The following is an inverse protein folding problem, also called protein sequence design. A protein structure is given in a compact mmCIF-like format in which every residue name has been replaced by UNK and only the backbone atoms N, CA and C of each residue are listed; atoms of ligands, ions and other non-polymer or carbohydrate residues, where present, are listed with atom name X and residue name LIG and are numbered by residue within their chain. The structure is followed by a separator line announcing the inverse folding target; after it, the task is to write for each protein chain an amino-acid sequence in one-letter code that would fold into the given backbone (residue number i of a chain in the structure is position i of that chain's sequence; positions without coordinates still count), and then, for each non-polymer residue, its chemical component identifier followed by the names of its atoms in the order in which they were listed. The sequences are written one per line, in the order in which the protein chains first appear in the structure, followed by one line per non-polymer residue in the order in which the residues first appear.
data_IF_677623965169
#
_entry.id   IF_677623965169
#
_cell.length_a   1.000
_cell.length_b   1.000
_cell.length_c   1.000
_cell.angle_alpha   90.00
_cell.angle_beta   90.00
_cell.angle_gamma   90.00
#
_symmetry.space_group_name_H-M   'P 1'
#
loop_
_entity.id
_entity.type
_entity.pdbx_description
1 polymer ?
#
# COMPACT_ATOMS: atom_id res chain seq x y z
N UNK A 1 -33.33 -20.77 -20.35
CA UNK A 1 -32.94 -21.39 -19.35
C UNK A 1 -31.30 -21.18 -19.40
N UNK A 2 -30.82 -20.87 -18.28
CA UNK A 2 -30.08 -20.51 -17.72
C UNK A 2 -29.12 -21.74 -17.12
N UNK A 3 -28.14 -22.37 -17.36
CA UNK A 3 -27.55 -23.13 -17.16
C UNK A 3 -26.50 -22.93 -15.86
N UNK A 4 -26.41 -22.86 -14.09
CA UNK A 4 -25.82 -22.75 -13.44
C UNK A 4 -24.78 -24.88 -13.46
N UNK A 5 -23.69 -23.84 -13.80
CA UNK A 5 -22.58 -24.58 -13.57
C UNK A 5 -22.07 -24.57 -12.12
N UNK A 6 -22.54 -25.55 -11.54
CA UNK A 6 -22.09 -25.97 -10.02
C UNK A 6 -20.75 -26.78 -10.26
N UNK A 7 -19.52 -26.87 -10.33
CA UNK A 7 -18.45 -27.27 -9.90
C UNK A 7 -18.68 -28.29 -8.74
N UNK A 8 -17.98 -29.03 -9.01
CA UNK A 8 -17.43 -30.01 -7.39
C UNK A 8 -16.98 -29.41 -6.98
N UNK A 9 -17.09 -28.84 -5.52
CA UNK A 9 -15.96 -28.30 -4.72
C UNK A 9 -15.13 -29.65 -4.32
N UNK A 10 -14.06 -29.74 -5.26
CA UNK A 10 -13.16 -31.27 -4.74
C UNK A 10 -12.80 -30.63 -3.15
N UNK A 11 -12.56 -31.77 -2.39
CA UNK A 11 -12.22 -31.20 -0.85
C UNK A 11 -10.50 -31.17 -1.04
N UNK A 12 -10.01 -31.91 -1.71
CA UNK A 12 -8.69 -32.21 -1.90
C UNK A 12 -7.27 -31.08 -2.23
N UNK A 13 -8.12 -29.65 -2.64
CA UNK A 13 -7.37 -28.03 -3.12
C UNK A 13 -7.09 -27.73 -1.33
N UNK A 14 -6.88 -28.83 -0.68
CA UNK A 14 -5.94 -28.32 0.26
C UNK A 14 -4.87 -27.25 0.04
N UNK A 15 -5.61 -26.06 -0.33
CA UNK A 15 -4.72 -25.09 -0.17
C UNK A 15 -3.51 -25.11 0.94
N UNK A 16 -1.90 -25.63 1.48
CA UNK A 16 -1.53 -25.66 2.33
C UNK A 16 -1.32 -24.29 2.84
N UNK A 17 -2.45 -23.42 3.06
CA UNK A 17 -2.33 -21.92 3.62
C UNK A 17 -0.90 -22.16 4.20
N UNK A 18 0.53 -21.53 4.44
CA UNK A 18 1.97 -21.70 5.34
C UNK A 18 0.91 -21.12 6.05
N UNK A 19 1.56 -21.75 7.73
CA UNK A 19 1.29 -21.59 8.82
C UNK A 19 1.72 -19.81 9.13
N UNK A 20 1.29 -18.64 8.28
CA UNK A 20 1.71 -17.33 9.15
C UNK A 20 1.63 -16.84 10.51
N UNK A 21 0.57 -17.99 11.21
CA UNK A 21 -0.03 -17.74 12.18
C UNK A 21 0.73 -18.44 13.87
N UNK A 22 2.04 -19.11 13.19
CA UNK A 22 2.37 -19.47 14.44
C UNK A 22 1.83 -20.25 15.40
N UNK A 23 0.68 -21.03 14.64
CA UNK A 23 -0.39 -21.93 15.80
C UNK A 23 -1.47 -20.98 16.39
N UNK A 24 -1.27 -19.65 15.69
CA UNK A 24 -2.66 -18.66 16.13
C UNK A 24 -3.93 -19.04 15.44
N UNK A 25 -4.95 -18.81 16.09
CA UNK A 25 -6.35 -18.99 15.16
C UNK A 25 -6.30 -17.78 14.24
N UNK A 26 -6.78 -17.96 13.02
CA UNK A 26 -6.82 -16.30 12.57
C UNK A 26 -7.74 -15.53 12.33
N UNK A 27 -9.08 -16.06 13.21
CA UNK A 27 -9.91 -15.18 13.69
C UNK A 27 -9.22 -14.02 15.22
N UNK A 28 -7.94 -14.70 15.42
CA UNK A 28 -7.54 -13.66 16.38
C UNK A 28 -6.23 -12.65 15.86
N UNK A 29 -6.23 -12.78 14.40
CA UNK A 29 -5.25 -11.79 13.70
C UNK A 29 -5.93 -11.05 12.97
N UNK A 30 -7.06 -11.49 12.20
CA UNK A 30 -7.50 -10.53 11.50
C UNK A 30 -8.41 -9.22 12.07
N UNK A 31 -8.06 -8.27 12.40
CA UNK A 31 -8.66 -7.23 13.16
C UNK A 31 -8.72 -6.00 12.70
N UNK A 32 -9.50 -4.64 13.39
CA UNK A 32 -8.88 -3.39 12.97
C UNK A 32 -7.86 -3.18 13.44
N UNK A 33 -6.78 -4.09 14.74
CA UNK A 33 -5.94 -3.48 14.68
C UNK A 33 -5.00 -5.08 14.96
N UNK A 34 -4.57 -5.22 14.00
CA UNK A 34 -3.14 -6.35 13.89
C UNK A 34 -2.19 -6.68 15.03
N UNK A 35 -2.58 -7.76 15.79
CA UNK A 35 -1.57 -8.15 16.99
C UNK A 35 -0.29 -7.94 16.49
N UNK A 36 0.83 -7.43 17.55
CA UNK A 36 2.15 -7.75 17.02
C UNK A 36 2.55 -9.46 17.14
N UNK A 37 3.49 -9.62 16.15
CA UNK A 37 3.48 -11.17 15.77
C UNK A 37 2.75 -11.82 15.14
N UNK A 38 1.59 -11.40 14.55
CA UNK A 38 0.48 -11.81 13.54
C UNK A 38 1.19 -11.11 12.13
N UNK A 39 1.20 -11.99 11.50
CA UNK A 39 1.95 -12.15 9.62
C UNK A 39 3.05 -12.36 9.17
N UNK A 40 3.10 -12.74 8.42
CA UNK A 40 4.56 -12.89 7.79
C UNK A 40 4.85 -11.48 7.29
N UNK A 41 6.41 -11.92 7.39
CA UNK A 41 7.20 -10.33 6.90
C UNK A 41 6.82 -10.31 5.25
N UNK A 42 6.53 -9.01 4.54
CA UNK A 42 6.01 -8.86 3.50
C UNK A 42 7.48 -9.59 2.39
N UNK A 43 6.66 -10.74 1.56
CA UNK A 43 7.87 -11.04 0.56
C UNK A 43 7.16 -11.19 -0.98
N UNK A 44 6.28 -11.09 -1.21
CA UNK A 44 5.46 -10.56 -2.41
C UNK A 44 5.12 -8.88 -2.58
N UNK A 45 5.13 -8.54 -3.67
CA UNK A 45 5.09 -7.13 -3.59
C UNK A 45 3.44 -6.16 -3.50
N UNK A 46 2.62 -7.08 -3.88
CA UNK A 46 1.26 -7.04 -2.97
C UNK A 46 0.88 -6.89 -1.53
N UNK A 47 1.76 -7.59 -0.74
CA UNK A 47 1.63 -7.38 0.85
C UNK A 47 1.29 -6.04 1.29
N UNK A 48 0.70 -5.93 2.39
CA UNK A 48 0.58 -4.84 3.00
C UNK A 48 1.54 -3.98 3.51
N UNK A 49 2.66 -3.23 3.52
CA UNK A 49 3.79 -2.86 3.35
C UNK A 49 4.49 -3.21 2.96
N UNK A 50 4.77 -4.13 1.45
CA UNK A 50 5.68 -4.72 0.92
C UNK A 50 6.08 -3.31 -0.04
N UNK A 51 7.56 -3.57 -0.48
CA UNK A 51 8.59 -2.63 -1.53
C UNK A 51 7.18 -1.96 -2.44
N UNK A 52 6.92 -2.42 -3.23
CA UNK A 52 5.86 -1.90 -3.96
C UNK A 52 4.82 -0.78 -3.48
N UNK A 53 4.09 -1.05 -2.76
CA UNK A 53 3.20 -0.36 -1.63
C UNK A 53 4.03 1.20 -1.48
N UNK A 54 5.27 0.95 -0.85
CA UNK A 54 5.96 2.19 -0.29
C UNK A 54 6.46 2.71 -1.73
N UNK A 55 7.48 1.84 -2.90
CA UNK A 55 7.49 2.66 -4.26
C UNK A 55 6.54 3.87 -4.64
N UNK A 56 5.10 3.12 -4.62
CA UNK A 56 3.85 4.28 -5.07
C UNK A 56 4.11 5.02 -4.23
N UNK A 57 4.02 4.97 -2.77
CA UNK A 57 3.59 6.33 -1.63
C UNK A 57 4.20 7.21 -1.90
N UNK A 58 5.97 6.76 -1.99
CA UNK A 58 7.03 7.78 -2.56
C UNK A 58 6.96 8.39 -3.63
N UNK A 59 6.88 7.79 -4.74
CA UNK A 59 6.30 8.50 -6.16
C UNK A 59 5.23 9.36 -5.97
N UNK A 60 4.32 9.22 -5.18
CA UNK A 60 3.28 10.15 -4.98
C UNK A 60 3.61 12.08 -4.34
N UNK A 61 4.59 11.48 -3.19
CA UNK A 61 4.81 12.63 -2.03
C UNK A 61 6.09 13.01 -3.35
N UNK A 62 7.18 12.54 -3.79
CA UNK A 62 7.40 13.29 -5.00
C UNK A 62 7.51 13.45 -5.87
N UNK A 63 6.05 13.66 -6.37
CA UNK A 63 5.46 14.33 -7.25
C UNK A 63 4.64 15.43 -6.48
N UNK A 64 4.46 15.78 -5.38
CA UNK A 64 3.37 16.92 -4.44
C UNK A 64 4.75 17.62 -4.30
N UNK A 65 5.84 17.47 -3.60
CA UNK A 65 7.12 18.11 -3.60
C UNK A 65 7.75 18.75 -4.88
N UNK A 66 7.65 18.22 -5.54
CA UNK A 66 8.07 18.73 -7.37
C UNK A 66 7.06 20.12 -7.67
N UNK A 67 6.35 19.84 -7.27
CA UNK A 67 4.86 20.79 -7.91
C UNK A 67 5.10 21.76 -6.77
N UNK A 68 5.24 21.48 -5.28
CA UNK A 68 5.50 22.76 -4.44
C UNK A 68 6.82 23.75 -4.32
N UNK A 69 7.69 23.02 -4.96
CA UNK A 69 8.97 23.60 -6.00
C UNK A 69 9.34 24.43 -6.79
N UNK A 70 8.48 24.20 -7.55
CA UNK A 70 7.60 24.88 -9.07
C UNK A 70 7.17 26.12 -8.64
N UNK A 71 6.17 25.90 -7.35
CA UNK A 71 5.10 27.29 -7.36
C UNK A 71 6.00 27.97 -6.16
N UNK A 72 6.74 27.45 -5.56
CA UNK A 72 7.56 28.43 -4.58
C UNK A 72 8.74 28.79 -5.22
N UNK A 73 9.44 28.48 -6.15
CA UNK A 73 10.24 29.36 -7.10
C UNK A 73 10.03 30.45 -8.34
N UNK A 74 8.34 30.47 -8.25
CA UNK A 74 7.76 31.20 -9.42
C UNK A 74 7.83 32.28 -8.66
N UNK A 75 6.74 31.81 -7.50
CA UNK A 75 6.52 33.19 -6.50
C UNK A 75 7.67 33.83 -6.20
N UNK A 76 8.63 33.47 -5.68
CA UNK A 76 10.27 33.91 -5.13
C UNK A 76 10.48 35.09 -6.47
N UNK A 77 10.59 34.30 -7.64
CA UNK A 77 11.04 35.21 -8.94
C UNK A 77 10.09 36.19 -8.76
N UNK A 78 8.42 36.33 -8.73
CA UNK A 78 7.81 37.79 -8.77
C UNK A 78 8.34 38.24 -7.96
N UNK A 79 7.88 38.33 -6.82
CA UNK A 79 8.44 38.69 -5.37
C UNK A 79 9.59 39.69 -5.69
N UNK A 80 10.66 39.38 -6.54
CA UNK A 80 12.12 39.63 -6.26
C UNK A 80 11.38 40.75 -7.78
N UNK A 81 10.61 40.64 -8.57
CA UNK A 81 10.71 41.18 -9.56
C UNK A 81 9.82 42.89 -9.22
N UNK A 82 8.73 42.47 -8.12
CA UNK A 82 7.91 43.70 -7.53
C UNK A 82 8.39 44.42 -6.65
N UNK A 83 9.81 43.92 -5.76
CA UNK A 83 10.27 44.93 -5.01
C UNK A 83 11.72 45.67 -5.27
N UNK A 84 11.46 46.99 -5.94
CA UNK A 84 12.00 47.91 -6.59
C UNK A 84 12.87 48.46 -5.75
N UNK A 85 12.99 48.07 -4.19
CA UNK A 85 13.68 49.00 -3.06
C UNK A 85 15.49 48.47 -3.52
N UNK A 86 15.96 48.84 -4.21
CA UNK A 86 17.32 49.61 -4.73
C UNK A 86 17.56 49.81 -5.80
#
# INVERSE_FOLDING_TARGET
MSSETTQPIDPTSATTIPDQLSGMDYSACVGLYPKPGCGTKPVLSGDRGGAMQIAVFGILIVGMVFIGIRIARSVRARDKALDPTD
#
